data_IF_620548362619
#
_entry.id   IF_620548362619
#
_cell.length_a   1.000
_cell.length_b   1.000
_cell.length_c   1.000
_cell.angle_alpha   90.00
_cell.angle_beta   90.00
_cell.angle_gamma   90.00
#
_symmetry.space_group_name_H-M   'P 1'
#
loop_
_entity.id
_entity.type
_entity.pdbx_description
1 polymer ?
#
# COMPACT_ATOMS: atom_id res chain seq x y z
N UNK A 1 10.62 -7.25 70.70
CA UNK A 1 9.19 -6.77 69.91
C UNK A 1 9.74 -6.20 69.36
N UNK A 2 9.94 -4.94 69.03
CA UNK A 2 9.90 -3.63 68.44
C UNK A 2 10.41 -4.38 66.90
N UNK A 3 11.50 -4.33 67.64
CA UNK A 3 12.95 -4.54 66.48
C UNK A 3 12.25 -5.12 65.11
N UNK A 4 11.46 -6.50 65.44
CA UNK A 4 11.28 -7.39 64.81
C UNK A 4 9.83 -7.16 63.78
N UNK A 5 8.83 -6.16 63.94
CA UNK A 5 7.90 -6.14 63.47
C UNK A 5 8.49 -4.27 62.37
N UNK A 6 9.47 -3.62 62.83
CA UNK A 6 10.21 -2.86 62.01
C UNK A 6 10.99 -3.59 60.71
N UNK A 7 11.51 -4.55 60.72
CA UNK A 7 12.11 -5.41 59.61
C UNK A 7 11.41 -6.41 59.22
N UNK A 8 10.31 -6.59 59.58
CA UNK A 8 9.11 -7.36 58.15
C UNK A 8 8.40 -6.34 57.98
N UNK A 9 7.97 -5.10 58.31
CA UNK A 9 7.35 -4.39 57.66
C UNK A 9 7.83 -3.56 56.56
N UNK A 10 9.53 -3.44 56.87
CA UNK A 10 10.79 -2.93 55.70
C UNK A 10 10.75 -4.32 54.55
N UNK A 11 10.80 -5.05 54.78
CA UNK A 11 10.73 -6.13 54.07
C UNK A 11 9.59 -6.14 53.01
N UNK A 12 8.20 -6.10 53.46
CA UNK A 12 7.02 -6.20 52.66
C UNK A 12 7.05 -4.78 51.67
N UNK A 13 7.48 -3.31 52.51
CA UNK A 13 7.60 -2.53 51.61
C UNK A 13 8.59 -2.75 50.53
N UNK A 14 10.02 -3.64 50.70
CA UNK A 14 10.84 -3.68 49.39
C UNK A 14 10.11 -4.83 48.10
N UNK A 15 9.40 -5.69 49.03
CA UNK A 15 8.71 -6.37 47.94
C UNK A 15 7.49 -5.67 47.07
N UNK A 16 7.23 -4.77 47.43
CA UNK A 16 6.23 -3.81 46.87
C UNK A 16 6.43 -3.01 45.80
N UNK A 17 8.20 -3.05 46.32
CA UNK A 17 8.43 -1.52 45.66
C UNK A 17 9.49 -2.56 44.66
N UNK A 18 9.96 -3.81 44.32
CA UNK A 18 10.28 -4.72 43.73
C UNK A 18 8.86 -4.71 42.32
N UNK A 19 7.96 -5.49 43.04
CA UNK A 19 6.93 -5.56 42.44
C UNK A 19 6.70 -4.50 41.37
N UNK A 20 6.02 -3.31 42.22
CA UNK A 20 5.66 -2.28 41.10
C UNK A 20 6.94 -1.48 40.05
N UNK A 21 8.51 -2.47 40.41
CA UNK A 21 9.72 -2.03 39.57
C UNK A 21 9.50 -3.21 38.27
N UNK A 22 8.75 -4.45 38.94
CA UNK A 22 8.55 -5.47 37.41
C UNK A 22 6.86 -5.08 36.75
N UNK A 23 5.89 -4.88 37.23
CA UNK A 23 5.33 -4.20 36.87
C UNK A 23 5.46 -3.10 35.80
N UNK A 24 6.19 -1.94 35.98
CA UNK A 24 6.57 -1.01 35.48
C UNK A 24 6.96 -1.12 34.05
N UNK A 25 8.93 -2.10 34.16
CA UNK A 25 9.14 -2.82 33.16
C UNK A 25 8.10 -3.43 32.14
N UNK A 26 7.32 -4.37 32.65
CA UNK A 26 6.47 -5.66 31.70
C UNK A 26 5.49 -4.63 31.40
N UNK A 27 4.72 -3.12 31.56
CA UNK A 27 4.09 -2.40 30.71
C UNK A 27 4.75 -1.60 29.87
N UNK A 28 6.06 -1.11 30.14
CA UNK A 28 7.12 -0.90 29.04
C UNK A 28 7.24 -1.42 27.77
N UNK A 29 7.69 -2.60 28.40
CA UNK A 29 7.87 -3.80 27.53
C UNK A 29 6.46 -4.14 26.44
N UNK A 30 5.53 -4.49 26.98
CA UNK A 30 4.32 -4.61 25.93
C UNK A 30 3.84 -3.35 25.18
N UNK A 31 4.00 -1.85 25.65
CA UNK A 31 3.92 -0.76 25.10
C UNK A 31 4.59 -1.12 23.64
N UNK A 32 6.09 -1.08 24.12
CA UNK A 32 6.54 -1.06 22.72
C UNK A 32 6.46 -2.17 21.79
N UNK A 33 6.55 -3.59 21.99
CA UNK A 33 5.79 -4.43 21.00
C UNK A 33 4.32 -3.88 20.40
N UNK A 34 3.21 -3.98 21.47
CA UNK A 34 2.16 -3.15 20.90
C UNK A 34 2.09 -2.11 19.52
N UNK A 35 3.21 -1.33 19.75
CA UNK A 35 3.35 0.01 19.12
C UNK A 35 4.09 -0.93 17.47
N UNK A 36 5.12 -1.49 17.92
CA UNK A 36 5.85 -2.32 16.76
C UNK A 36 4.90 -2.96 15.51
N UNK A 37 4.26 -3.84 16.75
CA UNK A 37 3.13 -4.67 15.88
C UNK A 37 2.19 -3.35 15.46
N UNK A 38 1.58 -2.41 15.28
CA UNK A 38 0.54 -1.61 14.67
C UNK A 38 1.14 -1.08 14.20
N UNK A 39 2.58 -0.64 13.87
CA UNK A 39 3.43 0.02 12.64
C UNK A 39 3.70 -1.04 11.50
N UNK A 40 3.68 -2.14 12.10
CA UNK A 40 3.69 -3.85 11.32
C UNK A 40 2.55 -3.56 10.14
N UNK A 41 1.23 -3.75 11.08
CA UNK A 41 0.01 -3.31 10.33
C UNK A 41 -0.48 -2.61 9.91
N UNK A 42 -0.04 -1.46 9.99
CA UNK A 42 -0.32 -0.30 9.28
C UNK A 42 0.98 -0.08 8.02
N UNK A 43 1.44 -0.90 8.26
CA UNK A 43 2.73 -0.55 6.69
C UNK A 43 2.16 -1.78 5.47
N UNK A 44 1.89 -2.98 6.06
CA UNK A 44 0.88 -4.05 5.78
C UNK A 44 -0.42 -3.63 4.75
N UNK A 45 -1.01 -2.81 5.55
CA UNK A 45 -2.39 -2.04 5.10
C UNK A 45 -2.16 -1.37 4.00
N UNK A 46 -1.29 -0.40 4.01
CA UNK A 46 -0.48 0.80 3.12
C UNK A 46 -0.34 0.09 1.58
N UNK A 47 0.56 -0.96 1.65
CA UNK A 47 0.84 -2.01 0.81
C UNK A 47 -0.15 -2.58 -0.12
N UNK A 48 -1.09 -3.15 0.60
CA UNK A 48 -2.22 -3.59 -0.14
C UNK A 48 -3.23 -2.93 -0.18
N UNK A 49 -3.68 -1.66 0.22
CA UNK A 49 -4.25 -0.77 -0.46
C UNK A 49 -3.26 -0.03 -2.09
N UNK A 50 -2.08 0.38 -1.66
CA UNK A 50 -1.90 0.42 -2.99
C UNK A 50 -1.65 -0.47 -4.13
N UNK A 51 -1.90 -1.93 -3.93
CA UNK A 51 -2.07 -2.38 -4.86
C UNK A 51 -3.23 -2.53 -5.17
N UNK A 52 -4.55 -2.49 -4.62
CA UNK A 52 -5.68 -2.72 -4.72
C UNK A 52 -5.86 -1.23 -5.62
N UNK A 53 -5.73 -0.07 -5.98
CA UNK A 53 -5.34 1.28 -6.32
C UNK A 53 -5.21 1.10 -7.55
N UNK A 54 -3.96 0.37 -7.59
CA UNK A 54 -3.41 0.23 -9.03
C UNK A 54 -4.07 -1.22 -9.77
N UNK A 55 -4.64 -2.03 -9.09
CA UNK A 55 -5.38 -3.29 -9.89
C UNK A 55 -7.18 -2.36 -10.29
N UNK A 56 -7.22 -1.62 -9.56
CA UNK A 56 -8.60 -0.65 -9.77
C UNK A 56 -8.05 -0.06 -11.28
N UNK A 57 -7.08 0.48 -10.83
CA UNK A 57 -6.52 1.56 -12.45
C UNK A 57 -6.39 0.76 -13.56
N UNK A 58 -5.93 -0.21 -13.63
CA UNK A 58 -5.59 -1.42 -14.40
C UNK A 58 -7.24 -1.88 -15.34
N UNK A 59 -8.35 -2.35 -14.10
CA UNK A 59 -9.66 -2.52 -14.32
C UNK A 59 -10.29 -1.45 -14.97
N UNK A 60 -10.49 -0.92 -14.57
CA UNK A 60 -10.74 0.71 -15.15
C UNK A 60 -10.07 1.09 -16.52
N UNK A 61 -8.95 0.62 -16.96
CA UNK A 61 -8.05 1.30 -18.62
C UNK A 61 -8.44 -0.37 -19.55
N UNK A 62 -8.49 -1.16 -18.67
CA UNK A 62 -8.92 -2.35 -19.35
C UNK A 62 -10.27 -2.35 -19.73
N UNK A 63 -11.21 -1.56 -19.12
CA UNK A 63 -12.71 -1.88 -19.56
C UNK A 63 -13.04 -0.44 -20.41
N UNK A 64 -12.11 0.69 -20.24
CA UNK A 64 -12.56 1.96 -21.21
C UNK A 64 -11.75 0.86 -22.60
N UNK A 65 -10.48 0.67 -22.68
CA UNK A 65 -10.04 -0.10 -23.85
C UNK A 65 -11.08 -1.44 -24.11
N UNK A 66 -11.65 -2.26 -23.71
CA UNK A 66 -12.28 -2.96 -24.32
C UNK A 66 -13.55 -2.75 -25.04
N UNK A 67 -13.75 -1.57 -24.73
CA UNK A 67 -15.05 -1.08 -25.77
C UNK A 67 -14.66 -0.02 -27.12
N UNK A 68 -13.22 -0.02 -27.34
CA UNK A 68 -12.62 0.81 -28.52
C UNK A 68 -12.01 -0.48 -29.17
N UNK A 69 -11.85 -0.55 -30.67
CA UNK A 69 -11.57 -0.73 -31.58
C UNK A 69 -9.94 -0.09 -31.97
N UNK A 70 -9.58 0.39 -31.08
CA UNK A 70 -8.50 1.03 -31.49
C UNK A 70 -7.85 1.97 -30.36
N UNK A 71 -6.15 2.02 -29.79
CA UNK A 71 -5.33 2.69 -29.12
C UNK A 71 -4.40 3.33 -29.67
N UNK A 72 -3.81 4.28 -29.32
CA UNK A 72 -2.53 4.98 -29.68
C UNK A 72 -2.35 4.96 -27.85
N UNK A 73 -0.74 4.63 -27.63
CA UNK A 73 0.10 4.73 -26.59
C UNK A 73 1.99 5.62 -27.05
N UNK A 74 2.05 6.51 -26.43
CA UNK A 74 3.28 7.43 -26.65
C UNK A 74 3.77 8.35 -25.80
N UNK A 75 4.59 8.11 -24.96
CA UNK A 75 5.66 8.88 -24.21
C UNK A 75 4.87 9.55 -23.13
N UNK A 76 4.30 8.08 -22.48
CA UNK A 76 3.09 7.36 -21.49
C UNK A 76 2.22 7.74 -21.39
N UNK A 77 1.94 8.03 -22.28
CA UNK A 77 0.03 8.66 -22.30
C UNK A 77 -0.21 8.08 -23.84
N UNK A 78 -2.02 7.23 -22.99
CA UNK A 78 -2.95 6.54 -23.89
C UNK A 78 -3.88 7.26 -24.18
N UNK A 79 -3.89 7.47 -25.56
CA UNK A 79 -5.15 7.98 -26.10
C UNK A 79 -6.06 7.32 -26.91
N UNK A 80 -7.23 7.29 -26.88
CA UNK A 80 -8.34 6.54 -27.48
C UNK A 80 -9.22 7.66 -27.61
N UNK A 81 -10.29 6.97 -28.27
CA UNK A 81 -11.64 7.80 -28.80
C UNK A 81 -11.70 9.63 -27.81
N UNK A 82 -10.56 9.97 -28.46
CA UNK A 82 -11.09 11.41 -27.15
C UNK A 82 -10.59 11.23 -26.10
N UNK A 83 -10.56 10.61 -25.60
CA UNK A 83 -9.84 10.10 -24.05
C UNK A 83 -8.20 10.25 -23.73
N UNK A 84 -7.53 10.65 -22.98
CA UNK A 84 -6.22 10.48 -22.36
C UNK A 84 -6.06 9.75 -20.81
N UNK A 85 -5.27 9.08 -20.96
CA UNK A 85 -4.96 8.17 -19.72
C UNK A 85 -3.00 8.98 -19.45
N UNK A 86 -2.61 9.46 -18.68
CA UNK A 86 -1.70 9.87 -18.65
C UNK A 86 -1.01 9.46 -17.51
N UNK A 87 0.44 9.45 -17.47
CA UNK A 87 1.08 9.72 -16.59
C UNK A 87 1.61 11.07 -16.05
N UNK A 88 1.49 11.66 -15.14
CA UNK A 88 1.80 12.98 -14.85
C UNK A 88 2.57 12.77 -12.88
N UNK A 89 4.12 13.37 -12.96
CA UNK A 89 4.31 13.43 -11.62
C UNK A 89 3.96 12.15 -10.54
N UNK A 90 4.60 10.99 -10.98
CA UNK A 90 3.91 9.65 -10.29
C UNK A 90 2.47 9.91 -10.34
N UNK A 91 1.73 10.01 -11.10
CA UNK A 91 0.02 9.82 -11.07
C UNK A 91 -0.43 10.20 -12.35
N UNK A 92 -1.56 8.64 -12.27
CA UNK A 92 -2.14 8.36 -13.28
C UNK A 92 -3.30 9.10 -13.74
N UNK A 93 -3.44 9.77 -14.43
CA UNK A 93 -4.94 10.49 -15.17
C UNK A 93 -5.59 10.24 -16.34
N UNK A 94 -6.70 10.29 -16.08
CA UNK A 94 -7.64 10.31 -16.93
C UNK A 94 -8.56 11.19 -17.38
N UNK A 95 -8.26 12.23 -18.16
CA UNK A 95 -8.97 13.55 -18.83
C UNK A 95 -9.07 14.47 -17.59
N UNK A 96 -7.70 14.14 -16.99
CA UNK A 96 -7.77 15.48 -15.33
C UNK A 96 -8.52 15.09 -14.45
N UNK A 97 -9.05 13.77 -14.42
CA UNK A 97 -9.50 13.48 -13.36
C UNK A 97 -8.12 12.00 -12.78
N UNK A 98 -7.90 12.33 -10.93
CA UNK A 98 -6.73 11.31 -10.73
C UNK A 98 -7.04 10.07 -10.83
N UNK A 99 -6.87 9.12 -11.40
CA UNK A 99 -7.15 7.16 -11.40
C UNK A 99 -6.18 7.00 -10.23
N UNK A 100 -4.87 7.30 -10.16
CA UNK A 100 -4.24 6.20 -9.28
C UNK A 100 -2.99 7.20 -8.86
N UNK A 101 -2.57 7.45 -7.82
CA UNK A 101 -1.44 8.05 -7.12
C UNK A 101 0.12 6.87 -7.34
N UNK A 102 0.93 7.55 -6.58
CA UNK A 102 1.99 6.69 -6.31
C UNK A 102 2.41 6.02 -7.39
N UNK A 103 2.11 5.90 -8.85
CA UNK A 103 2.95 5.35 -10.19
C UNK A 103 3.94 5.31 -10.86
N UNK A 104 4.81 4.82 -10.63
CA UNK A 104 6.16 5.12 -11.40
C UNK A 104 6.35 5.23 -13.07
N UNK A 105 5.95 4.13 -13.22
CA UNK A 105 5.81 3.24 -14.95
C UNK A 105 4.64 3.26 -15.16
N UNK A 106 4.11 3.34 -17.00
CA UNK A 106 2.87 2.69 -16.99
C UNK A 106 3.36 2.45 -18.56
N UNK A 107 3.17 1.66 -19.49
CA UNK A 107 2.80 1.06 -20.27
C UNK A 107 1.66 0.71 -20.53
N UNK A 108 1.12 0.80 -22.60
CA UNK A 108 0.06 0.38 -22.52
C UNK A 108 0.49 -0.51 -24.18
N UNK A 109 0.36 -1.93 -24.41
CA UNK A 109 1.19 -2.14 -26.60
C UNK A 109 -0.13 -3.20 -26.63
N UNK A 110 -0.25 -3.21 -27.76
CA UNK A 110 -0.89 -4.60 -28.77
C UNK A 110 -0.40 -5.10 -28.47
N UNK A 111 -0.40 -6.58 -28.24
CA UNK A 111 -0.09 -7.73 -28.38
C UNK A 111 -0.33 -8.27 -29.77
N UNK A 112 -1.58 -8.40 -30.07
CA UNK A 112 -1.75 -8.86 -31.69
C UNK A 112 -2.72 -7.41 -31.94
N UNK A 113 -3.48 -8.03 -32.96
CA UNK A 113 -4.70 -7.29 -33.54
C UNK A 113 -5.96 -6.40 -32.67
N UNK A 114 -6.30 -7.25 -31.50
CA UNK A 114 -7.11 -7.57 -30.49
C UNK A 114 -7.06 -7.43 -29.36
N UNK A 115 -5.47 -7.99 -29.23
CA UNK A 115 -5.51 -8.25 -27.65
C UNK A 115 -4.07 -7.32 -27.15
N UNK A 116 -4.50 -6.71 -25.92
CA UNK A 116 -3.53 -5.61 -25.31
C UNK A 116 -3.24 -5.71 -23.94
N UNK A 117 -2.42 -5.09 -23.46
CA UNK A 117 -1.40 -5.47 -22.46
C UNK A 117 -1.20 -4.16 -21.84
N UNK A 118 -1.76 -3.72 -20.70
CA UNK A 118 -1.03 -2.58 -19.55
C UNK A 118 -0.62 -3.05 -18.39
N UNK A 119 0.63 -2.51 -18.28
CA UNK A 119 1.34 -2.54 -17.24
C UNK A 119 1.60 -0.69 -16.39
N UNK A 120 1.37 -1.01 -14.81
CA UNK A 120 1.30 -0.36 -13.82
C UNK A 120 2.46 -0.59 -13.07
N UNK A 121 3.84 0.13 -12.76
CA UNK A 121 4.79 0.18 -11.64
C UNK A 121 4.45 0.54 -10.57
N UNK A 122 4.14 0.74 -9.20
CA UNK A 122 4.71 1.67 -8.31
C UNK A 122 5.76 1.02 -7.41
N UNK A 123 6.37 1.99 -6.45
CA UNK A 123 7.28 1.85 -5.44
C UNK A 123 6.35 1.39 -4.30
N UNK A 124 7.05 -0.13 -4.15
CA UNK A 124 6.22 -0.49 -2.63
C UNK A 124 7.18 -0.77 -1.57
N UNK A 125 6.95 0.00 -0.37
CA UNK A 125 8.56 0.12 0.17
C UNK A 125 10.07 0.69 0.04
N UNK A 126 10.13 0.00 -0.78
CA UNK A 126 11.47 -0.02 -1.22
C UNK A 126 11.60 -0.44 -2.73
N UNK A 127 10.82 -1.18 -3.16
CA UNK A 127 11.26 -2.27 -4.44
C UNK A 127 10.18 -1.82 -5.57
N UNK A 128 10.23 -1.86 -6.67
CA UNK A 128 9.82 -1.45 -8.11
C UNK A 128 8.55 -2.92 -8.07
N UNK A 129 7.18 -2.52 -7.67
CA UNK A 129 6.19 -3.49 -7.92
C UNK A 129 5.31 -3.50 -9.10
N UNK A 130 5.69 -4.41 -10.35
CA UNK A 130 4.99 -4.21 -11.69
C UNK A 130 3.88 -4.90 -11.76
N UNK A 131 2.52 -4.58 -12.05
CA UNK A 131 1.55 -5.36 -12.21
C UNK A 131 0.76 -5.01 -13.78
N UNK A 132 0.01 -6.08 -14.45
CA UNK A 132 0.23 -6.16 -15.93
C UNK A 132 -1.52 -7.06 -15.33
N UNK A 133 -2.24 -6.34 -16.75
CA UNK A 133 -3.36 -6.62 -17.29
C UNK A 133 -3.53 -7.19 -18.74
N UNK A 134 -4.32 -8.11 -19.10
CA UNK A 134 -4.28 -8.16 -20.36
C UNK A 134 -5.84 -8.42 -20.48
N UNK A 135 -6.43 -7.60 -22.02
CA UNK A 135 -7.47 -7.60 -22.25
C UNK A 135 -8.12 -7.81 -23.87
N UNK A 136 -8.77 -7.51 -24.05
CA UNK A 136 -9.41 -7.26 -25.84
C UNK A 136 -10.04 -6.17 -26.05
N UNK A 137 -9.77 -5.86 -26.95
CA UNK A 137 -10.36 -4.89 -27.70
C UNK A 137 -11.87 -5.30 -28.49
N UNK A 138 -12.52 -4.35 -28.53
CA UNK A 138 -13.84 -4.83 -29.23
C UNK A 138 -13.88 -4.70 -30.64
N UNK A 139 -14.32 -5.89 -31.10
CA UNK A 139 -14.69 -6.43 -32.63
C UNK A 139 -16.20 -6.03 -33.05
N UNK A 140 -15.76 -4.94 -34.29
CA UNK A 140 -16.53 -4.58 -34.97
C UNK A 140 -17.19 -5.43 -35.94
#
# INVERSE_FOLDING_TARGET
MKWFRAQSRAFIFAEFLIGILVLSLLVVVLSRTSLSLQTHHLAKTKQTLTDLKIHNALDVIAQYLSKENQFVFLDSTLSFAGHTFRLINNSLWLDNMLLCDEVLDFDARLLDTQTFSITLCALESSKKSCFKRVGWLHDI
#
